data_IF_064056693914
#
_entry.id   IF_064056693914
#
_cell.length_a   1.000
_cell.length_b   1.000
_cell.length_c   1.000
_cell.angle_alpha   90.00
_cell.angle_beta   90.00
_cell.angle_gamma   90.00
#
_symmetry.space_group_name_H-M   'P 1'
#
loop_
_entity.id
_entity.type
_entity.pdbx_description
1 polymer ?
#
# COMPACT_ATOMS: atom_id res chain seq x y z
N UNK A 1 21.68 -20.48 -7.10
CA UNK A 1 22.91 -20.04 -6.08
C UNK A 1 23.47 -20.96 -6.12
N UNK A 2 23.43 -22.28 -5.82
CA UNK A 2 24.56 -23.78 -5.43
C UNK A 2 25.95 -23.47 -6.91
N UNK A 3 24.83 -23.93 -7.93
CA UNK A 3 25.83 -23.74 -9.02
C UNK A 3 26.35 -22.37 -8.95
N UNK A 4 25.88 -21.35 -8.94
CA UNK A 4 26.56 -20.04 -9.20
C UNK A 4 28.08 -19.89 -8.11
N UNK A 5 27.57 -20.34 -7.28
CA UNK A 5 28.80 -20.47 -5.87
C UNK A 5 30.09 -21.44 -6.24
N UNK A 6 29.51 -22.49 -6.89
CA UNK A 6 30.68 -23.74 -6.97
C UNK A 6 31.38 -23.19 -8.34
N UNK A 7 30.86 -22.50 -9.43
CA UNK A 7 31.67 -21.67 -10.57
C UNK A 7 32.45 -20.27 -10.32
N UNK A 8 31.93 -20.03 -9.23
CA UNK A 8 32.71 -18.98 -8.39
C UNK A 8 33.96 -19.29 -6.96
N UNK A 9 34.29 -20.12 -7.12
CA UNK A 9 35.10 -19.89 -6.10
C UNK A 9 34.34 -19.90 -4.67
N UNK A 10 33.18 -20.77 -3.90
CA UNK A 10 32.62 -20.29 -3.24
C UNK A 10 32.72 -18.96 -2.40
N UNK A 11 32.63 -18.25 -3.20
CA UNK A 11 32.63 -16.05 -2.85
C UNK A 11 31.49 -15.65 -1.85
N UNK A 12 30.07 -16.52 -2.39
CA UNK A 12 29.01 -16.68 -0.86
C UNK A 12 29.23 -17.32 0.28
N UNK A 13 30.51 -18.17 0.47
CA UNK A 13 30.16 -19.01 1.69
C UNK A 13 29.02 -20.16 1.97
N UNK A 14 28.79 -20.11 2.95
CA UNK A 14 27.14 -21.19 3.17
C UNK A 14 26.57 -20.55 2.69
N UNK A 15 25.87 -21.49 1.61
CA UNK A 15 24.34 -20.85 0.75
C UNK A 15 23.22 -21.33 1.77
N UNK A 16 22.34 -20.61 2.22
CA UNK A 16 21.59 -20.89 3.20
C UNK A 16 20.17 -21.94 2.45
N UNK A 17 19.47 -22.49 3.26
CA UNK A 17 18.87 -23.24 2.93
C UNK A 17 17.26 -22.19 2.75
N UNK A 18 16.11 -22.88 1.71
CA UNK A 18 15.55 -22.27 1.36
C UNK A 18 14.63 -21.62 2.56
N UNK A 19 14.00 -22.23 3.54
CA UNK A 19 13.42 -21.60 4.23
C UNK A 19 14.09 -20.81 5.37
N UNK A 20 15.54 -20.55 5.14
CA UNK A 20 16.03 -19.47 5.78
C UNK A 20 16.11 -18.16 5.32
N UNK A 21 15.94 -18.27 3.77
CA UNK A 21 15.78 -17.43 2.50
C UNK A 21 14.65 -16.80 3.12
N UNK A 22 13.64 -17.21 2.74
CA UNK A 22 12.26 -17.08 3.06
C UNK A 22 11.89 -16.26 4.40
N UNK A 23 12.69 -16.87 5.64
CA UNK A 23 12.87 -16.11 6.82
C UNK A 23 13.23 -14.75 6.69
N UNK A 24 14.36 -14.70 5.94
CA UNK A 24 15.15 -13.13 6.15
C UNK A 24 14.10 -12.33 4.75
N UNK A 25 13.51 -12.98 3.77
CA UNK A 25 12.72 -11.85 3.29
C UNK A 25 11.58 -11.71 4.36
N UNK A 26 11.26 -12.13 4.94
CA UNK A 26 10.18 -11.80 5.73
C UNK A 26 10.13 -11.14 6.75
N UNK A 27 11.35 -11.03 7.10
CA UNK A 27 12.18 -10.05 8.36
C UNK A 27 12.49 -8.77 7.68
N UNK A 28 12.86 -8.93 6.21
CA UNK A 28 13.35 -7.76 5.63
C UNK A 28 12.15 -6.75 5.48
N UNK A 29 11.15 -7.67 4.51
CA UNK A 29 9.41 -6.78 4.79
C UNK A 29 8.99 -6.33 5.51
N UNK A 30 9.22 -6.86 6.83
CA UNK A 30 8.74 -6.20 8.08
C UNK A 30 9.66 -4.93 8.79
N UNK A 31 10.63 -5.22 8.48
CA UNK A 31 11.96 -4.13 8.86
C UNK A 31 11.47 -2.93 7.89
N UNK A 32 11.72 -3.14 6.68
CA UNK A 32 11.29 -1.65 5.43
C UNK A 32 9.77 -1.79 5.76
N UNK A 33 8.45 -2.54 6.34
CA UNK A 33 7.20 -1.49 6.43
C UNK A 33 7.19 -1.18 7.65
N UNK A 34 7.74 -1.04 9.02
CA UNK A 34 8.39 -0.49 10.02
C UNK A 34 9.05 0.87 9.89
N UNK A 35 10.20 0.59 8.91
CA UNK A 35 10.79 2.23 8.61
C UNK A 35 9.63 3.37 8.03
N UNK A 36 9.31 2.40 6.69
CA UNK A 36 8.70 3.27 5.81
C UNK A 36 7.55 4.15 6.56
N UNK A 37 6.83 4.09 7.91
CA UNK A 37 6.13 4.75 8.20
C UNK A 37 6.83 5.55 9.10
N UNK A 38 8.31 5.83 9.46
CA UNK A 38 8.65 6.64 10.03
C UNK A 38 8.81 7.77 9.18
N UNK A 39 9.42 7.56 8.05
CA UNK A 39 9.89 8.17 6.83
C UNK A 39 9.15 9.70 6.02
N UNK A 40 7.54 9.47 6.73
CA UNK A 40 6.60 10.09 5.85
C UNK A 40 6.15 11.02 7.12
N UNK A 41 7.16 11.26 8.02
CA UNK A 41 6.68 12.21 9.19
C UNK A 41 7.47 13.41 8.49
N UNK A 42 6.52 14.66 8.60
CA UNK A 42 6.95 15.72 7.74
C UNK A 42 7.03 16.72 6.29
N UNK A 43 7.11 15.27 5.31
CA UNK A 43 6.92 15.41 4.15
C UNK A 43 4.75 15.21 3.62
N UNK A 44 4.77 16.49 2.73
CA UNK A 44 3.73 16.27 2.19
C UNK A 44 3.26 15.42 0.81
N UNK A 45 2.12 14.36 1.71
CA UNK A 45 1.68 13.69 1.28
C UNK A 45 0.44 13.07 1.30
N UNK A 46 -0.20 12.02 -0.18
CA UNK A 46 -1.41 11.53 -0.03
C UNK A 46 -1.94 10.28 0.73
N UNK A 47 -2.59 9.64 0.56
CA UNK A 47 -2.92 8.24 0.95
C UNK A 47 -3.84 7.57 -0.22
N UNK A 48 -3.41 6.47 -0.96
CA UNK A 48 -4.09 5.97 -1.90
C UNK A 48 -4.73 4.25 -0.87
N UNK A 49 -5.79 4.58 -0.97
CA UNK A 49 -6.35 3.05 -0.28
C UNK A 49 -7.14 2.91 -1.13
N UNK A 50 -7.15 0.69 -1.13
CA UNK A 50 -7.40 0.37 -2.14
C UNK A 50 -8.14 -0.91 -1.32
N UNK A 51 -8.97 -1.53 -1.07
CA UNK A 51 -9.20 -3.15 -0.68
C UNK A 51 -8.85 -4.20 -2.21
N UNK A 52 -8.11 -4.90 -1.81
CA UNK A 52 -7.52 -5.69 -2.63
C UNK A 52 -7.89 -7.03 -1.72
N UNK A 53 -7.21 -7.66 -2.67
CA UNK A 53 -7.51 -9.54 -2.59
C UNK A 53 -7.21 -9.74 -1.61
N UNK A 54 -8.22 -11.57 -1.73
CA UNK A 54 -8.75 -12.21 -0.52
C UNK A 54 -7.38 -12.91 -0.17
N UNK A 55 -7.17 -13.36 0.85
CA UNK A 55 -6.30 -14.21 1.96
C UNK A 55 -6.76 -14.87 3.00
N UNK A 56 -7.23 -16.33 1.87
CA UNK A 56 -7.76 -17.04 2.61
C UNK A 56 -9.34 -16.49 2.91
N UNK A 57 -10.52 -16.30 3.72
CA UNK A 57 -11.25 -15.58 4.10
C UNK A 57 -11.45 -14.72 4.01
N UNK A 58 -10.43 -13.92 4.29
CA UNK A 58 -9.82 -12.22 4.50
C UNK A 58 -9.87 -11.35 3.30
N UNK A 59 -10.26 -10.23 3.75
CA UNK A 59 -9.82 -9.30 2.58
C UNK A 59 -8.62 -8.56 3.02
N UNK A 60 -7.98 -7.82 2.12
CA UNK A 60 -6.72 -6.87 2.95
C UNK A 60 -7.25 -5.46 2.38
N UNK A 61 -7.15 -4.83 3.34
CA UNK A 61 -7.11 -3.17 3.09
C UNK A 61 -5.87 -2.88 2.91
N UNK A 62 -5.20 -2.07 1.67
CA UNK A 62 -3.82 -1.43 1.56
C UNK A 62 -4.07 0.03 1.32
N UNK A 63 -2.94 0.61 2.17
CA UNK A 63 -2.75 2.02 2.20
C UNK A 63 -1.36 2.18 1.67
N UNK A 64 -1.16 2.95 0.69
CA UNK A 64 -0.25 3.36 0.30
C UNK A 64 -0.04 4.46 0.35
N UNK A 65 0.78 5.74 0.99
CA UNK A 65 1.37 7.10 1.01
C UNK A 65 2.08 6.97 -0.84
N UNK A 66 1.72 8.50 -1.40
CA UNK A 66 2.60 8.63 -2.51
C UNK A 66 2.77 10.56 -1.92
N UNK A 67 3.98 10.91 -2.78
CA UNK A 67 4.03 12.40 -2.61
C UNK A 67 2.71 12.91 -3.01
N UNK A 68 2.53 14.67 -2.26
CA UNK A 68 0.85 15.43 -2.36
C UNK A 68 1.43 16.77 -3.55
N UNK A 69 2.49 16.27 -3.70
CA UNK A 69 3.74 17.58 -4.08
C UNK A 69 3.38 17.40 -6.14
N UNK A 70 3.86 18.52 -6.72
CA UNK A 70 4.20 17.92 -8.09
C UNK A 70 5.70 17.26 -8.31
N UNK A 71 5.74 16.28 -8.52
CA UNK A 71 6.97 15.39 -9.13
C UNK A 71 8.09 15.82 -10.50
N UNK A 72 7.48 16.48 -11.12
CA UNK A 72 8.39 16.86 -12.33
C UNK A 72 8.53 15.95 -13.55
N UNK A 73 7.40 14.93 -12.84
CA UNK A 73 7.07 12.96 -13.34
C UNK A 73 6.21 12.19 -13.31
N UNK A 74 5.84 11.53 -13.77
CA UNK A 74 4.68 10.62 -13.56
C UNK A 74 4.78 9.45 -12.57
N UNK A 75 4.17 9.40 -11.16
CA UNK A 75 4.32 8.17 -10.35
C UNK A 75 5.29 7.38 -10.46
N UNK A 76 6.36 6.63 -9.61
CA UNK A 76 7.23 5.71 -9.68
C UNK A 76 6.95 4.64 -9.13
N UNK A 77 7.50 3.44 -9.05
CA UNK A 77 7.32 2.31 -7.98
C UNK A 77 7.75 3.09 -6.55
N UNK A 78 9.21 3.54 -6.82
CA UNK A 78 9.91 3.94 -6.05
C UNK A 78 9.51 5.60 -5.21
N UNK A 79 8.16 5.85 -6.06
CA UNK A 79 7.69 7.08 -5.58
C UNK A 79 6.26 6.73 -4.29
N UNK A 80 6.59 5.61 -4.31
CA UNK A 80 5.29 4.99 -3.61
C UNK A 80 5.24 4.10 -2.31
N UNK A 81 4.76 4.43 -1.76
CA UNK A 81 5.19 3.89 0.14
C UNK A 81 4.13 2.71 0.36
N UNK A 82 4.29 1.64 1.12
CA UNK A 82 3.29 0.66 1.87
C UNK A 82 3.41 1.49 3.10
N UNK A 83 2.37 1.00 4.08
CA UNK A 83 2.19 2.29 5.74
C UNK A 83 1.57 1.63 6.13
N UNK A 84 0.11 0.53 5.24
CA UNK A 84 -0.42 0.00 6.09
C UNK A 84 -1.09 -1.19 5.43
N UNK A 85 -1.18 -2.15 6.37
CA UNK A 85 -2.09 -3.27 5.71
C UNK A 85 -2.66 -4.05 6.92
N UNK A 86 -4.11 -3.83 6.54
CA UNK A 86 -5.08 -4.14 7.86
C UNK A 86 -6.08 -5.42 6.80
N UNK A 87 -6.30 -6.44 7.70
CA UNK A 87 -7.04 -7.55 7.29
C UNK A 87 -8.51 -7.43 7.97
N UNK A 88 -9.36 -8.27 7.32
CA UNK A 88 -10.75 -8.40 7.97
C UNK A 88 -11.88 -9.09 6.86
N UNK A 89 -12.15 -9.95 7.36
CA UNK A 89 -13.44 -10.50 6.28
C UNK A 89 -13.93 -9.31 5.72
N UNK A 90 -14.80 -8.58 6.30
CA UNK A 90 -15.09 -7.40 5.32
C UNK A 90 -15.07 -6.45 6.09
N UNK A 91 -15.13 -5.32 5.11
CA UNK A 91 -14.96 -3.62 5.96
C UNK A 91 -15.70 -3.06 5.77
N UNK A 92 -16.02 -1.98 6.73
CA UNK A 92 -17.24 -1.25 6.51
C UNK A 92 -16.99 -0.10 6.68
N UNK A 93 -17.58 1.04 6.60
CA UNK A 93 -17.01 2.16 6.61
C UNK A 93 -16.23 2.60 8.11
N UNK A 94 -16.73 2.37 9.19
CA UNK A 94 -16.33 3.09 10.56
C UNK A 94 -14.69 1.72 10.61
N UNK A 95 -14.43 0.91 10.27
CA UNK A 95 -13.51 0.15 10.03
C UNK A 95 -12.35 0.44 8.76
N UNK A 96 -12.57 1.43 7.99
CA UNK A 96 -11.66 2.18 6.60
C UNK A 96 -11.22 2.95 7.55
N UNK A 97 -12.44 3.76 8.31
CA UNK A 97 -12.31 5.33 9.07
C UNK A 97 -11.36 5.09 9.59
N UNK A 98 -11.17 3.73 10.75
CA UNK A 98 -10.28 3.98 11.99
C UNK A 98 -8.98 3.56 11.26
N UNK A 99 -8.78 2.44 10.35
CA UNK A 99 -7.53 2.47 9.30
C UNK A 99 -7.13 3.51 8.90
N UNK A 100 -7.54 4.21 8.69
CA UNK A 100 -6.94 5.75 8.20
C UNK A 100 -6.26 6.92 9.27
N UNK A 101 -7.28 6.68 9.74
CA UNK A 101 -6.76 7.29 11.26
C UNK A 101 -5.78 7.06 11.79
N UNK A 102 -5.63 5.91 12.11
CA UNK A 102 -4.38 5.03 12.68
C UNK A 102 -3.14 5.26 11.95
N UNK A 103 -3.30 5.28 10.27
CA UNK A 103 -2.00 5.54 9.85
C UNK A 103 -1.55 6.82 9.94
N UNK A 104 -2.43 7.85 9.59
CA UNK A 104 -2.68 9.55 9.98
C UNK A 104 -1.26 9.66 11.42
N UNK A 105 -1.79 9.06 11.99
CA UNK A 105 -1.65 8.83 13.72
C UNK A 105 0.00 8.44 14.02
N UNK A 106 0.11 7.23 13.05
CA UNK A 106 1.44 7.03 13.25
C UNK A 106 2.47 7.65 12.16
N UNK A 107 1.79 8.23 10.96
CA UNK A 107 2.63 8.69 10.40
C UNK A 107 2.88 10.45 10.28
N UNK A 108 2.60 10.46 12.14
CA UNK A 108 2.32 11.48 13.06
C UNK A 108 2.11 13.32 11.65
N UNK A 109 1.21 12.79 10.70
CA UNK A 109 0.77 14.18 10.13
C UNK A 109 -0.20 13.73 9.29
N UNK A 110 -1.58 14.91 9.04
CA UNK A 110 -2.71 14.38 8.01
C UNK A 110 -1.77 14.53 7.38
N UNK A 111 -2.71 13.27 5.65
CA UNK A 111 -2.52 13.22 5.09
C UNK A 111 -3.37 14.56 3.77
N UNK A 112 -2.61 15.40 2.67
CA UNK A 112 -3.16 16.42 2.50
C UNK A 112 -4.19 16.11 1.93
N UNK A 113 -4.35 14.91 1.01
CA UNK A 113 -5.66 14.24 0.82
C UNK A 113 -5.73 12.63 0.58
N UNK A 114 -6.85 11.99 0.51
CA UNK A 114 -6.89 10.67 0.65
C UNK A 114 -7.54 9.88 -0.99
N UNK A 115 -6.80 9.05 -1.63
CA UNK A 115 -7.25 8.40 -2.93
C UNK A 115 -8.09 7.49 -2.65
N UNK A 116 -9.14 6.64 -3.20
CA UNK A 116 -9.82 5.54 -2.99
C UNK A 116 -10.67 4.97 -4.84
N UNK A 117 -10.78 4.10 -5.16
CA UNK A 117 -12.10 3.73 -5.75
C UNK A 117 -13.29 4.25 -5.64
N UNK A 118 -14.56 4.23 -6.38
CA UNK A 118 -15.39 4.75 -6.43
C UNK A 118 -16.53 3.87 -5.59
N UNK A 119 -15.98 2.99 -4.77
CA UNK A 119 -17.20 2.18 -3.68
C UNK A 119 -17.52 3.07 -2.76
N UNK A 120 -18.90 2.87 -2.25
CA UNK A 120 -19.80 3.86 -1.64
C UNK A 120 -19.32 3.46 -0.39
N UNK A 121 -18.55 2.06 0.19
CA UNK A 121 -17.86 2.08 1.17
C UNK A 121 -16.84 2.96 1.69
N UNK A 122 -15.82 3.01 1.00
CA UNK A 122 -14.40 3.69 0.85
C UNK A 122 -15.18 5.15 0.68
N UNK A 123 -16.22 5.69 -0.32
CA UNK A 123 -16.18 7.27 0.17
C UNK A 123 -16.67 7.61 1.59
N UNK A 124 -17.44 6.80 1.70
CA UNK A 124 -18.50 6.83 3.55
C UNK A 124 -16.99 6.65 4.91
N UNK A 125 -16.32 5.94 4.56
CA UNK A 125 -14.80 5.46 5.45
C UNK A 125 -14.55 6.76 5.66
N UNK A 126 -14.02 7.33 4.56
CA UNK A 126 -12.90 8.39 4.00
C UNK A 126 -13.44 9.81 4.85
N UNK A 127 -15.08 9.98 4.48
CA UNK A 127 -15.52 10.92 4.64
C UNK A 127 -15.74 10.99 5.94
N UNK A 128 -15.70 9.87 7.43
CA UNK A 128 -15.97 10.02 8.65
C UNK A 128 -14.49 10.36 9.24
N UNK A 129 -13.28 10.42 8.37
CA UNK A 129 -11.85 10.92 9.09
C UNK A 129 -11.84 12.46 8.89
N UNK A 130 -13.09 13.22 8.27
CA UNK A 130 -12.94 14.72 7.61
C UNK A 130 -11.82 14.88 6.86
N UNK A 131 -10.79 13.77 6.34
CA UNK A 131 -9.54 13.94 4.95
C UNK A 131 -10.51 14.30 3.75
N UNK A 132 -9.73 15.61 2.93
CA UNK A 132 -10.09 15.50 1.53
C UNK A 132 -10.22 14.47 0.78
N UNK A 133 -10.68 13.72 0.06
CA UNK A 133 -11.06 12.89 -0.29
C UNK A 133 -11.42 13.00 -1.87
N UNK A 134 -10.31 12.13 -2.90
CA UNK A 134 -10.32 12.05 -4.36
C UNK A 134 -10.44 10.74 -4.95
N UNK A 135 -11.69 10.65 -6.13
CA UNK A 135 -11.50 9.64 -6.35
C UNK A 135 -10.01 8.98 -7.27
N UNK A 136 -9.85 7.77 -7.50
CA UNK A 136 -9.02 7.10 -8.34
C UNK A 136 -9.44 7.62 -10.17
N UNK A 137 -9.09 8.30 -10.90
CA UNK A 137 -9.32 8.65 -11.99
C UNK A 137 -9.13 7.38 -13.04
N UNK A 138 -8.18 7.02 -13.10
CA UNK A 138 -7.42 5.30 -13.87
C UNK A 138 -8.62 4.40 -13.34
N UNK A 139 -9.01 4.16 -12.26
CA UNK A 139 -10.32 3.14 -11.89
C UNK A 139 -11.86 3.29 -12.30
N UNK A 140 -11.77 5.13 -12.22
CA UNK A 140 -13.13 5.76 -12.73
C UNK A 140 -13.54 5.70 -14.24
N UNK A 141 -12.18 5.78 -15.34
CA UNK A 141 -12.13 5.55 -16.66
C UNK A 141 -12.17 4.08 -17.02
N UNK A 142 -11.40 3.21 -16.38
CA UNK A 142 -11.65 1.95 -16.46
C UNK A 142 -13.09 1.72 -16.26
N UNK A 143 -13.47 1.94 -15.69
CA UNK A 143 -15.06 1.28 -15.48
C UNK A 143 -16.28 1.90 -16.44
N UNK A 144 -15.74 3.44 -16.92
CA UNK A 144 -16.55 4.29 -17.82
C UNK A 144 -16.52 3.45 -19.05
N UNK A 145 -14.87 2.91 -19.53
CA UNK A 145 -14.78 2.61 -21.04
C UNK A 145 -15.39 1.14 -21.24
N UNK A 146 -15.30 0.67 -19.38
CA UNK A 146 -15.92 -0.91 -19.74
C UNK A 146 -17.54 -0.58 -19.69
N UNK A 147 -17.98 0.08 -19.43
CA UNK A 147 -19.68 0.33 -19.71
C UNK A 147 -19.70 0.63 -20.99
N UNK A 148 -19.33 1.49 -21.86
CA UNK A 148 -19.13 2.09 -22.79
C UNK A 148 -18.71 0.81 -24.06
N UNK A 149 -18.32 0.14 -23.89
CA UNK A 149 -17.70 -0.79 -24.93
C UNK A 149 -18.09 -2.93 -24.65
N UNK A 150 -18.14 -2.69 -23.75
CA UNK A 150 -18.98 -3.95 -23.44
C UNK A 150 -20.37 -4.25 -23.54
N UNK A 151 -20.59 -4.36 -24.71
CA UNK A 151 -22.21 -4.69 -25.21
C UNK A 151 -21.77 -6.56 -25.48
#
# INVERSE_FOLDING_TARGET
MRAFNEVYDNVLGEIPCANTIDLWVRKCGLSTYEQNISDLSGEKHCLIIDESMMLGSNKLLLTLAAPAVPTGHPLRHSDVTLVSIDTAESFNAERISKSVMKTAKKAKRKPDYVITDNASVMKKGVRLTGFKHHFDLGHSLGMFLERTYKK
#
